data_IF_733855396962
#
_entry.id   IF_733855396962
#
_cell.length_a   1.000
_cell.length_b   1.000
_cell.length_c   1.000
_cell.angle_alpha   90.00
_cell.angle_beta   90.00
_cell.angle_gamma   90.00
#
_symmetry.space_group_name_H-M   'P 1'
#
loop_
_entity.id
_entity.type
_entity.pdbx_description
1 polymer ?
#
# COMPACT_ATOMS: atom_id res chain seq x y z
N UNK A 1 36.55 -8.32 3.38
CA UNK A 1 36.23 -9.70 2.07
C UNK A 1 34.69 -9.64 3.08
N UNK A 2 34.47 -9.87 1.21
CA UNK A 2 33.24 -10.37 1.04
C UNK A 2 32.39 -11.39 1.77
N UNK A 3 31.29 -12.01 1.98
CA UNK A 3 30.18 -12.50 2.96
C UNK A 3 30.58 -14.03 2.67
N UNK A 4 30.97 -15.40 3.36
CA UNK A 4 31.69 -15.98 3.21
C UNK A 4 30.84 -17.48 3.05
N UNK A 5 29.69 -16.68 2.42
CA UNK A 5 28.19 -17.90 2.44
C UNK A 5 28.26 -17.92 0.23
N UNK A 6 28.81 -17.34 -0.77
CA UNK A 6 28.60 -17.15 -2.12
C UNK A 6 26.86 -17.25 -2.44
N UNK A 7 27.44 -16.75 -4.07
CA UNK A 7 25.73 -17.42 -5.01
C UNK A 7 24.70 -17.66 -3.90
N UNK A 8 24.97 -18.59 -3.24
CA UNK A 8 23.50 -19.39 -2.76
C UNK A 8 23.29 -18.20 -1.07
N UNK A 9 23.58 -17.38 -0.34
CA UNK A 9 23.34 -16.24 0.45
C UNK A 9 22.61 -15.46 -0.39
N UNK A 10 23.22 -14.46 -1.50
CA UNK A 10 22.34 -13.55 -2.08
C UNK A 10 21.32 -13.86 -2.92
N UNK A 11 20.69 -15.41 -3.16
CA UNK A 11 19.61 -15.43 -3.53
C UNK A 11 18.28 -15.67 -2.08
N UNK A 12 19.27 -15.91 -1.14
CA UNK A 12 18.18 -15.80 0.17
C UNK A 12 17.60 -14.19 0.54
N UNK A 13 18.81 -13.33 -0.51
CA UNK A 13 18.31 -11.94 0.01
C UNK A 13 17.53 -11.05 -0.50
N UNK A 14 16.51 -12.24 -1.06
CA UNK A 14 15.36 -11.35 -2.23
C UNK A 14 13.89 -11.00 -1.13
N UNK A 15 13.60 -9.97 -1.65
CA UNK A 15 12.08 -9.69 -0.98
C UNK A 15 11.27 -10.12 -2.35
N UNK A 16 10.54 -10.38 -1.88
CA UNK A 16 9.13 -10.76 -2.88
C UNK A 16 7.92 -10.09 -2.67
N UNK A 17 7.60 -9.15 -3.10
CA UNK A 17 6.34 -8.68 -2.88
C UNK A 17 5.64 -8.51 -4.11
N UNK A 18 4.52 -8.56 -3.95
CA UNK A 18 3.32 -8.75 -5.16
C UNK A 18 1.76 -7.97 -4.53
N UNK A 19 1.30 -7.61 -5.37
CA UNK A 19 -0.40 -7.13 -4.92
C UNK A 19 -1.15 -6.82 -6.13
N UNK A 20 -2.42 -7.18 -6.46
CA UNK A 20 -3.66 -6.74 -7.36
C UNK A 20 -3.96 -5.74 -6.37
N UNK A 21 -4.53 -4.85 -8.15
CA UNK A 21 -5.32 -3.83 -7.54
C UNK A 21 -6.29 -3.78 -8.30
N UNK A 22 -7.49 -3.38 -8.50
CA UNK A 22 -9.25 -3.15 -8.69
C UNK A 22 -9.83 -2.26 -8.77
N UNK A 23 -10.00 -1.53 -9.90
CA UNK A 23 -11.19 -0.35 -10.01
C UNK A 23 -12.14 -0.75 -10.14
N UNK A 24 -13.39 -0.50 -9.47
CA UNK A 24 -14.43 -0.33 -10.05
C UNK A 24 -15.38 1.52 -10.46
N UNK A 25 -15.52 1.60 -11.32
CA UNK A 25 -16.10 2.57 -11.97
C UNK A 25 -15.06 3.68 -11.96
N UNK A 26 -13.72 3.46 -12.17
CA UNK A 26 -12.80 4.47 -11.36
C UNK A 26 -12.99 5.36 -10.04
N UNK A 27 -14.26 5.04 -8.95
CA UNK A 27 -14.65 5.53 -8.00
C UNK A 27 -14.21 4.96 -6.71
N UNK A 28 -14.29 3.63 -6.66
CA UNK A 28 -14.00 2.24 -5.83
C UNK A 28 -12.64 1.69 -6.20
N UNK A 29 -11.29 1.39 -5.60
CA UNK A 29 -10.27 1.08 -5.81
C UNK A 29 -10.49 0.01 -4.34
N UNK A 30 -10.17 -1.36 -4.63
CA UNK A 30 -9.74 -2.68 -4.16
C UNK A 30 -8.21 -2.94 -4.06
N UNK A 31 -7.59 -2.96 -3.05
CA UNK A 31 -6.26 -3.37 -3.42
C UNK A 31 -6.14 -4.37 -1.89
N UNK A 32 -5.26 -5.33 -2.62
CA UNK A 32 -4.59 -6.87 -2.11
C UNK A 32 -3.47 -6.76 -2.38
N UNK A 33 -2.56 -7.15 -1.47
CA UNK A 33 -1.08 -7.20 -1.62
C UNK A 33 -0.36 -7.74 -0.27
N UNK A 34 0.90 -8.47 -0.72
CA UNK A 34 1.38 -9.59 -0.06
C UNK A 34 2.90 -9.21 -0.11
N UNK A 35 3.08 -9.25 0.74
CA UNK A 35 5.04 -8.81 1.27
C UNK A 35 5.84 -9.77 2.10
N UNK A 36 6.63 -10.64 1.45
CA UNK A 36 7.88 -11.91 2.08
C UNK A 36 9.06 -11.47 2.35
N UNK A 37 9.47 -11.00 3.21
CA UNK A 37 11.51 -11.03 3.21
C UNK A 37 11.43 -12.50 4.01
N UNK A 38 12.78 -12.70 3.72
CA UNK A 38 13.22 -13.89 4.00
C UNK A 38 13.56 -13.53 5.44
N UNK A 39 13.54 -14.79 6.00
CA UNK A 39 13.99 -13.98 7.75
C UNK A 39 15.25 -14.23 8.29
N UNK A 40 16.42 -14.25 7.89
CA UNK A 40 17.83 -13.84 7.17
C UNK A 40 18.27 -12.47 7.39
N UNK A 41 17.20 -11.77 6.91
CA UNK A 41 17.09 -10.75 6.54
C UNK A 41 16.12 -9.15 7.58
N UNK A 42 15.46 -10.02 8.13
CA UNK A 42 14.62 -9.41 9.34
C UNK A 42 13.47 -10.20 9.22
N UNK A 43 12.63 -10.73 8.64
CA UNK A 43 11.64 -12.02 8.57
C UNK A 43 10.33 -11.42 8.76
N UNK A 44 9.85 -9.98 7.62
CA UNK A 44 8.79 -9.22 7.64
C UNK A 44 7.79 -9.84 6.54
N UNK A 45 6.63 -10.13 7.37
CA UNK A 45 5.93 -11.10 6.45
C UNK A 45 4.34 -10.39 6.47
N UNK A 46 3.83 -9.75 5.38
CA UNK A 46 2.55 -9.44 5.75
C UNK A 46 1.19 -9.12 4.78
N UNK A 47 0.28 -9.50 5.08
CA UNK A 47 -0.58 -9.06 3.63
C UNK A 47 -1.57 -8.08 3.99
N UNK A 48 -1.44 -6.74 3.08
CA UNK A 48 -1.98 -5.80 3.13
C UNK A 48 -3.62 -5.99 2.12
N UNK A 49 -4.60 -5.24 2.89
CA UNK A 49 -5.51 -5.13 2.04
C UNK A 49 -5.96 -3.78 2.31
N UNK A 50 -6.67 -3.17 1.07
CA UNK A 50 -7.38 -1.51 0.92
C UNK A 50 -8.29 -1.61 0.59
N UNK A 51 -8.77 -0.59 0.55
CA UNK A 51 -10.15 -0.22 0.00
C UNK A 51 -9.85 1.56 -0.88
N UNK A 52 -10.07 2.07 -1.64
CA UNK A 52 -10.17 3.12 -1.97
C UNK A 52 -11.51 3.92 -1.91
N UNK A 53 -11.82 4.97 -2.01
CA UNK A 53 -12.73 5.91 -2.86
C UNK A 53 -12.21 7.37 -3.25
N UNK A 54 -12.77 7.51 -4.53
CA UNK A 54 -12.15 8.91 -5.51
C UNK A 54 -13.39 9.21 -5.63
N UNK A 55 -13.69 10.77 -5.15
CA UNK A 55 -14.47 11.81 -5.64
C UNK A 55 -13.77 12.58 -6.72
N UNK A 56 -14.53 13.53 -7.08
CA UNK A 56 -13.88 14.37 -7.82
C UNK A 56 -12.69 15.72 -7.43
N UNK A 57 -13.16 15.53 -5.87
CA UNK A 57 -12.47 17.14 -5.10
C UNK A 57 -11.43 15.93 -3.94
N UNK A 58 -11.90 15.31 -3.77
CA UNK A 58 -10.95 14.48 -2.41
C UNK A 58 -11.17 12.79 -2.90
N UNK A 59 -9.93 12.38 -2.30
CA UNK A 59 -9.71 10.91 -2.83
C UNK A 59 -9.32 10.63 -1.18
N UNK A 60 -10.08 9.46 -0.67
CA UNK A 60 -10.04 8.59 0.41
C UNK A 60 -9.26 7.48 0.20
N UNK A 61 -8.39 6.79 0.66
CA UNK A 61 -7.51 5.41 1.08
C UNK A 61 -7.53 4.93 2.32
N UNK A 62 -8.45 3.70 2.52
CA UNK A 62 -7.94 3.04 3.43
C UNK A 62 -7.42 1.71 3.36
N UNK A 63 -6.07 1.07 4.06
CA UNK A 63 -5.45 0.66 4.26
C UNK A 63 -5.09 -0.59 5.94
N UNK A 64 -5.48 -1.87 5.75
CA UNK A 64 -5.16 -2.46 6.86
C UNK A 64 -4.19 -3.84 6.39
N UNK A 65 -3.10 -3.56 7.31
CA UNK A 65 -1.92 -4.62 7.12
C UNK A 65 -2.12 -5.76 8.59
N UNK A 66 -1.96 -6.81 7.69
CA UNK A 66 -2.14 -8.52 8.40
C UNK A 66 -0.83 -8.49 8.77
N UNK A 67 -0.09 -8.74 9.93
CA UNK A 67 1.35 -9.44 9.37
C UNK A 67 1.08 -10.69 9.98
N UNK A 68 2.00 -11.70 9.20
CA UNK A 68 1.81 -13.10 9.95
C UNK A 68 2.92 -14.05 10.65
N UNK A 69 3.31 -12.88 11.26
CA UNK A 69 4.22 -13.40 12.11
C UNK A 69 4.07 -12.40 14.15
N UNK A 70 4.66 -13.28 14.66
CA UNK A 70 3.84 -12.70 16.24
C UNK A 70 4.50 -11.58 17.04
N UNK A 71 5.44 -10.79 16.23
CA UNK A 71 6.25 -9.96 16.61
C UNK A 71 6.33 -8.68 15.99
N UNK A 72 5.41 -8.01 15.16
CA UNK A 72 5.63 -6.91 14.59
C UNK A 72 4.53 -5.97 15.21
N UNK A 73 5.56 -4.27 15.65
CA UNK A 73 5.39 -3.73 16.20
C UNK A 73 4.33 -2.47 15.34
N UNK A 74 3.40 -3.43 14.30
CA UNK A 74 2.36 -2.67 13.04
C UNK A 74 1.85 -3.47 13.13
N UNK A 75 1.40 -4.50 14.12
CA UNK A 75 0.10 -5.18 14.18
C UNK A 75 -0.97 -4.89 14.12
N UNK A 76 -1.97 -4.85 12.97
CA UNK A 76 -3.46 -4.20 13.27
C UNK A 76 -3.25 -2.78 12.56
N UNK A 77 -2.54 -2.20 12.21
CA UNK A 77 -2.45 -0.66 11.44
C UNK A 77 -3.25 -0.83 10.43
N UNK A 78 -3.92 0.01 10.98
CA UNK A 78 -4.98 0.94 10.33
C UNK A 78 -4.71 2.31 9.45
N UNK A 79 -4.35 1.99 8.45
CA UNK A 79 -4.04 3.72 7.88
C UNK A 79 -4.81 4.18 6.85
N UNK A 80 -5.37 5.52 7.33
CA UNK A 80 -6.05 5.87 6.64
C UNK A 80 -5.35 6.97 5.40
N UNK A 81 -5.86 7.59 4.33
CA UNK A 81 -5.71 8.45 3.25
C UNK A 81 -6.13 9.65 2.87
N UNK A 82 -5.60 10.50 3.10
CA UNK A 82 -7.21 12.16 2.44
C UNK A 82 -6.49 12.78 1.28
N UNK A 83 -6.55 12.84 0.12
CA UNK A 83 -5.79 13.45 -0.76
C UNK A 83 -7.08 14.40 -1.31
N UNK A 84 -6.78 15.68 -1.78
CA UNK A 84 -7.65 16.31 -1.39
C UNK A 84 -6.73 17.41 -3.12
N UNK A 85 -7.85 17.44 -4.09
CA UNK A 85 -7.51 18.23 -5.04
C UNK A 85 -7.97 19.47 -5.42
N UNK A 86 -7.03 20.78 -4.96
CA UNK A 86 -7.23 22.29 -5.15
C UNK A 86 -8.02 22.63 -6.60
N UNK A 87 -7.41 22.43 -7.33
CA UNK A 87 -7.72 22.45 -8.79
C UNK A 87 -8.96 22.21 -9.23
N UNK A 88 -9.46 21.50 -9.03
CA UNK A 88 -10.80 20.54 -9.11
C UNK A 88 -12.14 21.07 -8.12
N UNK A 89 -11.54 22.26 -7.25
CA UNK A 89 -11.85 22.90 -5.95
C UNK A 89 -12.32 24.02 -6.57
N UNK A 90 -11.48 24.55 -7.63
CA UNK A 90 -11.51 25.67 -8.67
C UNK A 90 -12.55 25.95 -9.43
N UNK A 91 -12.73 25.17 -9.93
CA UNK A 91 -13.70 24.88 -11.59
C UNK A 91 -15.02 25.01 -10.99
N UNK A 92 -15.74 24.47 -9.62
CA UNK A 92 -16.87 24.17 -9.06
C UNK A 92 -17.59 25.42 -8.93
N UNK A 93 -16.47 26.61 -8.45
CA UNK A 93 -16.88 27.85 -8.10
C UNK A 93 -16.80 29.09 -9.11
N UNK A 94 -16.85 28.45 -10.22
CA UNK A 94 -16.56 29.59 -11.58
C UNK A 94 -17.94 29.36 -12.15
N UNK A 95 -18.32 28.88 -12.91
CA UNK A 95 -19.37 28.06 -13.04
C UNK A 95 -21.04 28.69 -12.73
N UNK A 96 -20.58 29.29 -11.23
CA UNK A 96 -22.17 30.22 -10.21
C UNK A 96 -21.96 31.80 -11.18
N UNK A 97 -20.95 32.20 -11.79
CA UNK A 97 -20.35 33.61 -12.09
C UNK A 97 -20.65 33.85 -13.55
N UNK A 98 -21.51 33.27 -14.02
CA UNK A 98 -21.72 33.78 -15.21
C UNK A 98 -23.30 34.07 -15.63
#
# INVERSE_FOLDING_TARGET
>A
SDAPGGFREEIREFNLGGGFEYWYAKQFAIRAGYFNEPSTKGGRKFITLGLGLKYTVFGLDFAYLIPTEQRHPLQNTLRFSLLFDFDAFKDGTTDEKK
#
